data_IF_823235995255
#
_entry.id   IF_823235995255
#
_cell.length_a   1.000
_cell.length_b   1.000
_cell.length_c   1.000
_cell.angle_alpha   90.00
_cell.angle_beta   90.00
_cell.angle_gamma   90.00
#
_symmetry.space_group_name_H-M   'P 1'
#
loop_
_entity.id
_entity.type
_entity.pdbx_description
1 polymer ?
#
# COMPACT_ATOMS: atom_id res chain seq x y z
N UNK A 1 -10.64 3.28 -16.73
CA UNK A 1 -11.21 4.17 -16.66
C UNK A 1 -12.16 5.04 -15.24
N UNK A 2 -11.63 6.26 -15.06
CA UNK A 2 -12.09 7.54 -14.56
C UNK A 2 -12.94 7.44 -14.18
N UNK A 3 -13.44 6.96 -12.47
CA UNK A 3 -15.24 7.15 -11.85
C UNK A 3 -14.61 8.40 -11.82
N UNK A 4 -16.57 9.02 -11.90
CA UNK A 4 -16.47 10.81 -11.52
C UNK A 4 -16.77 10.33 -9.94
N UNK A 5 -16.58 11.85 -9.22
CA UNK A 5 -16.53 12.33 -7.74
C UNK A 5 -18.21 11.66 -7.12
N UNK A 6 -18.84 11.13 -7.45
CA UNK A 6 -19.82 10.97 -7.04
C UNK A 6 -19.99 9.02 -7.29
N UNK A 7 -19.38 8.73 -8.51
CA UNK A 7 -19.14 7.38 -9.13
C UNK A 7 -18.48 6.85 -7.71
N UNK A 8 -17.23 6.84 -7.60
CA UNK A 8 -16.42 6.73 -6.90
C UNK A 8 -16.69 7.20 -4.97
N UNK A 9 -17.41 7.64 -4.58
CA UNK A 9 -17.93 7.86 -3.25
C UNK A 9 -19.31 6.28 -3.17
N UNK A 10 -19.73 6.44 -4.23
CA UNK A 10 -21.06 5.41 -4.18
C UNK A 10 -19.97 4.25 -4.24
N UNK A 11 -18.96 3.93 -4.81
CA UNK A 11 -18.25 2.53 -4.94
C UNK A 11 -17.23 2.13 -3.38
N UNK A 12 -16.88 3.65 -2.87
CA UNK A 12 -16.27 3.68 -1.41
C UNK A 12 -17.32 3.60 -0.75
N UNK A 13 -18.83 3.61 -0.96
CA UNK A 13 -19.59 3.02 0.50
C UNK A 13 -19.71 1.43 0.37
N UNK A 14 -19.88 1.35 -0.67
CA UNK A 14 -20.62 -0.20 -1.50
C UNK A 14 -19.50 -1.10 -0.73
N UNK A 15 -18.20 -0.74 -0.74
CA UNK A 15 -17.00 -1.23 -0.77
C UNK A 15 -17.05 -1.25 1.15
N UNK A 16 -17.05 -0.49 1.48
CA UNK A 16 -16.94 -0.47 3.36
C UNK A 16 -17.85 -1.24 3.98
N UNK A 17 -19.14 -1.23 2.93
CA UNK A 17 -20.27 -2.40 3.91
C UNK A 17 -19.68 -3.68 3.66
N UNK A 18 -19.11 -4.03 2.40
CA UNK A 18 -18.93 -5.19 2.45
C UNK A 18 -17.77 -6.02 3.07
N UNK A 19 -16.41 -5.20 3.57
CA UNK A 19 -15.50 -5.38 3.92
C UNK A 19 -16.05 -5.62 5.58
N UNK A 20 -16.63 -4.68 6.11
CA UNK A 20 -17.42 -4.65 7.46
C UNK A 20 -17.69 -6.21 8.61
N UNK A 21 -18.28 -6.53 7.56
CA UNK A 21 -18.77 -8.14 8.48
C UNK A 21 -17.93 -9.06 8.10
N UNK A 22 -16.46 -9.02 7.12
CA UNK A 22 -15.27 -9.60 7.58
C UNK A 22 -14.34 -9.29 8.52
N UNK A 23 -14.13 -7.88 8.91
CA UNK A 23 -13.45 -7.70 9.89
C UNK A 23 -11.89 -7.34 8.60
N UNK A 24 -12.22 -7.18 7.69
CA UNK A 24 -11.27 -6.81 6.22
C UNK A 24 -11.22 -5.01 6.80
N UNK A 25 -10.00 -4.25 6.76
CA UNK A 25 -9.89 -3.15 6.66
C UNK A 25 -9.67 -2.93 5.12
N UNK A 26 -10.44 -1.63 5.05
CA UNK A 26 -10.67 -0.75 3.29
C UNK A 26 -9.89 0.33 3.78
N UNK A 27 -9.31 0.56 2.51
CA UNK A 27 -8.00 1.71 2.55
C UNK A 27 -8.39 2.88 1.32
N UNK A 28 -8.88 3.50 1.19
CA UNK A 28 -8.52 4.66 -0.27
C UNK A 28 -7.57 4.73 -0.60
N UNK A 29 -7.60 4.30 -1.92
CA UNK A 29 -5.76 4.72 -2.62
C UNK A 29 -6.22 5.74 -3.70
N UNK A 30 -6.47 6.91 -3.20
CA UNK A 30 -6.69 7.96 -4.07
C UNK A 30 -7.14 9.44 -3.61
N UNK A 31 -6.51 10.63 -3.96
CA UNK A 31 -7.39 12.06 -3.97
C UNK A 31 -8.16 12.03 -2.94
N UNK A 32 -8.82 11.31 -2.80
CA UNK A 32 -10.53 11.23 -2.07
C UNK A 32 -10.26 12.05 -0.31
N UNK A 33 -9.58 12.56 0.09
CA UNK A 33 -9.47 12.95 1.57
C UNK A 33 -10.98 13.51 2.35
N UNK A 34 -11.91 13.90 0.80
CA UNK A 34 -13.37 14.30 1.32
C UNK A 34 -14.29 12.38 1.28
N UNK A 35 -13.64 11.16 1.39
CA UNK A 35 -14.14 10.43 1.97
C UNK A 35 -13.44 9.64 2.58
N UNK A 36 -12.69 10.07 3.43
CA UNK A 36 -12.15 9.23 4.10
C UNK A 36 -13.01 8.72 5.22
N UNK A 37 -14.14 9.41 5.62
CA UNK A 37 -15.21 9.02 6.60
C UNK A 37 -15.49 7.27 5.93
N UNK A 38 -15.87 7.22 5.03
CA UNK A 38 -16.39 5.68 4.72
C UNK A 38 -15.53 4.60 4.67
N UNK A 39 -13.97 4.98 4.99
CA UNK A 39 -12.78 3.69 4.76
C UNK A 39 -12.09 3.49 5.89
N UNK A 40 -11.67 3.10 6.47
CA UNK A 40 -10.56 2.81 7.41
C UNK A 40 -8.88 3.71 7.60
N UNK A 41 -9.11 3.91 6.57
CA UNK A 41 -7.98 4.79 6.10
C UNK A 41 -7.12 5.10 4.34
N UNK A 42 -5.94 5.12 4.78
CA UNK A 42 -6.06 5.91 3.38
C UNK A 42 -4.49 4.70 2.98
N UNK A 43 -4.21 4.52 1.57
CA UNK A 43 -2.80 3.72 0.62
C UNK A 43 -2.75 5.29 0.12
N UNK A 44 -1.43 5.24 -0.31
CA UNK A 44 -0.79 6.73 -0.65
C UNK A 44 0.40 5.75 -1.60
N UNK A 45 -0.08 6.57 -2.94
CA UNK A 45 1.18 6.31 -4.15
C UNK A 45 2.30 7.22 -3.72
N UNK A 46 3.40 6.36 -3.87
CA UNK A 46 4.83 7.19 -3.88
C UNK A 46 5.07 8.84 -4.11
N UNK A 47 4.32 8.98 -4.98
CA UNK A 47 4.19 10.26 -5.63
C UNK A 47 3.62 11.03 -4.70
N UNK A 48 2.54 11.02 -3.99
CA UNK A 48 1.84 11.55 -3.35
C UNK A 48 2.55 11.45 -1.66
N UNK A 49 2.96 10.45 -1.16
CA UNK A 49 3.45 9.95 -0.30
C UNK A 49 4.67 11.32 -0.12
N UNK A 50 5.72 11.53 -0.90
CA UNK A 50 6.98 12.49 -1.26
C UNK A 50 6.11 13.66 -0.98
N UNK A 51 5.05 14.41 -1.26
CA UNK A 51 3.81 15.55 -1.40
C UNK A 51 3.88 15.62 0.06
N UNK A 52 3.34 14.50 0.93
CA UNK A 52 3.14 15.13 2.31
C UNK A 52 4.25 15.72 3.00
N UNK A 53 3.84 16.50 3.83
CA UNK A 53 4.86 17.47 5.03
C UNK A 53 4.60 16.57 6.21
N UNK A 54 3.35 16.03 6.79
CA UNK A 54 2.98 15.69 8.04
C UNK A 54 1.65 14.20 7.26
N UNK A 55 1.52 13.86 8.12
CA UNK A 55 0.53 12.37 8.41
C UNK A 55 -1.04 13.35 7.78
N UNK A 56 -0.85 12.85 6.66
CA UNK A 56 -2.62 13.04 6.15
C UNK A 56 -3.99 12.79 6.71
N UNK A 57 -3.77 11.81 7.47
CA UNK A 57 -5.36 11.33 8.22
C UNK A 57 -4.99 11.26 9.63
N UNK A 58 -5.95 11.62 10.63
CA UNK A 58 -6.09 11.82 11.72
C UNK A 58 -5.86 10.23 12.44
N UNK A 59 -5.23 10.34 13.60
CA UNK A 59 -4.05 9.06 14.33
C UNK A 59 -4.99 7.82 14.57
N UNK A 60 -6.49 7.67 14.32
CA UNK A 60 -7.10 6.70 14.29
C UNK A 60 -7.49 6.11 13.04
N UNK A 61 -6.72 6.49 11.95
CA UNK A 61 -7.55 6.16 10.34
C UNK A 61 -5.81 5.41 10.04
N UNK A 62 -5.55 4.67 9.70
CA UNK A 62 -4.45 3.45 8.89
C UNK A 62 -4.23 4.38 8.17
N UNK A 63 -3.09 4.53 7.73
CA UNK A 63 -2.33 5.30 6.88
C UNK A 63 -0.71 4.35 6.17
N UNK A 64 -1.51 4.25 5.03
CA UNK A 64 -0.15 3.18 4.13
C UNK A 64 0.28 3.97 3.25
N UNK A 65 1.19 3.62 2.53
CA UNK A 65 1.77 3.95 1.18
C UNK A 65 2.60 3.07 0.58
N UNK A 66 2.62 3.13 -0.72
CA UNK A 66 3.61 2.50 -1.71
C UNK A 66 5.31 3.29 -1.54
N UNK A 67 6.18 2.35 -1.69
CA UNK A 67 7.76 2.82 -1.52
C UNK A 67 8.17 1.88 -2.66
N UNK A 68 9.73 2.60 -3.39
CA UNK A 68 10.10 1.80 -4.19
C UNK A 68 11.62 2.02 -4.50
N UNK A 69 12.02 2.68 -3.13
CA UNK A 69 13.06 3.18 -2.68
C UNK A 69 13.83 3.64 -1.60
N UNK A 70 15.02 3.40 -1.06
CA UNK A 70 15.21 4.21 0.48
C UNK A 70 14.75 5.38 0.87
N UNK A 71 14.45 6.55 0.10
CA UNK A 71 14.15 7.23 0.05
C UNK A 71 12.79 7.54 0.25
N UNK A 72 11.83 6.35 -0.38
CA UNK A 72 10.43 6.72 0.12
C UNK A 72 10.12 6.04 1.21
N UNK A 73 10.62 5.14 2.00
CA UNK A 73 10.88 4.38 2.85
C UNK A 73 11.19 5.46 4.18
N UNK A 74 12.03 5.95 4.27
CA UNK A 74 12.66 6.62 5.11
C UNK A 74 11.11 7.97 5.09
N UNK A 75 11.35 8.39 3.90
CA UNK A 75 9.93 9.47 3.98
C UNK A 75 8.80 9.66 4.79
N UNK A 76 8.33 7.73 4.32
CA UNK A 76 7.08 7.38 5.14
C UNK A 76 7.20 7.30 6.47
N UNK A 77 8.41 6.89 6.81
CA UNK A 77 8.76 7.15 8.56
C UNK A 77 8.38 8.09 9.05
N UNK A 78 9.22 9.14 8.28
CA UNK A 78 9.17 10.85 8.87
C UNK A 78 7.83 11.13 8.78
N UNK A 79 6.74 10.77 7.85
CA UNK A 79 5.10 11.45 7.90
C UNK A 79 4.47 10.61 8.94
N UNK A 80 4.97 9.35 9.71
CA UNK A 80 4.19 8.66 10.64
C UNK A 80 3.43 7.88 9.66
N UNK A 81 3.76 7.00 8.47
CA UNK A 81 2.85 5.52 8.49
C UNK A 81 2.90 4.56 9.23
N UNK A 82 1.74 3.97 8.80
CA UNK A 82 1.60 2.67 9.94
C UNK A 82 2.30 1.53 8.94
N UNK A 83 2.13 1.36 7.99
CA UNK A 83 2.69 0.74 7.03
C UNK A 83 3.15 0.85 5.78
N UNK A 84 3.93 0.29 4.67
CA UNK A 84 4.27 0.39 3.90
C UNK A 84 4.21 -0.94 2.61
N UNK A 85 4.26 -0.73 1.51
CA UNK A 85 4.06 -1.89 0.59
C UNK A 85 5.55 -1.71 -0.20
N UNK A 86 6.77 -2.27 -0.50
CA UNK A 86 7.68 -2.27 -1.27
C UNK A 86 7.36 -2.46 -2.86
N UNK A 87 7.58 -2.45 -3.84
CA UNK A 87 7.15 -2.77 -4.81
C UNK A 87 7.93 -2.25 -6.33
N UNK A 88 8.32 -2.49 -7.46
CA UNK A 88 7.72 -4.36 -7.60
C UNK A 88 8.71 -4.94 -7.31
N UNK A 89 8.41 -6.28 -6.24
CA UNK A 89 9.32 -7.47 -6.15
C UNK A 89 9.73 -7.98 -7.55
N UNK A 90 8.74 -8.74 -8.08
CA UNK A 90 8.96 -9.65 -9.32
C UNK A 90 8.28 -8.27 -10.11
N UNK A 91 8.74 -9.29 -11.81
CA UNK A 91 7.76 -8.41 -12.97
C UNK A 91 6.71 -8.27 -13.22
N UNK A 92 6.19 -7.22 -13.65
CA UNK A 92 4.53 -7.05 -13.15
C UNK A 92 3.82 -6.43 -14.41
N UNK A 93 2.90 -6.23 -14.88
CA UNK A 93 1.91 -5.92 -15.96
C UNK A 93 1.75 -5.03 -15.87
N UNK A 94 1.15 -4.31 -14.45
CA UNK A 94 0.88 -3.23 -13.85
C UNK A 94 1.56 -1.88 -13.68
N UNK A 95 3.10 -2.58 -13.86
CA UNK A 95 4.05 -1.63 -14.34
C UNK A 95 5.28 -2.26 -14.97
N UNK A 96 4.81 -2.54 -16.34
CA UNK A 96 6.13 -3.00 -16.96
C UNK A 96 7.33 -2.92 -17.00
N UNK A 97 7.53 -1.24 -17.23
CA UNK A 97 8.66 -0.24 -17.72
C UNK A 97 9.28 0.00 -16.12
N UNK A 98 9.10 -0.36 -15.04
CA UNK A 98 9.70 -0.50 -13.90
C UNK A 98 11.08 -1.74 -13.43
N UNK A 99 12.26 -1.58 -13.05
CA UNK A 99 12.96 -2.59 -12.86
C UNK A 99 12.42 -3.41 -11.38
N UNK A 100 12.17 -4.72 -11.85
CA UNK A 100 12.09 -5.21 -10.12
C UNK A 100 12.97 -5.27 -9.34
N UNK A 101 12.46 -4.60 -7.72
CA UNK A 101 13.44 -5.27 -6.76
C UNK A 101 14.43 -6.18 -6.52
N UNK A 102 13.45 -7.10 -7.17
CA UNK A 102 13.91 -8.83 -6.69
C UNK A 102 14.03 -8.71 -4.76
N UNK A 103 14.14 -9.84 -4.28
CA UNK A 103 13.82 -10.17 -2.98
C UNK A 103 15.09 -9.81 -2.45
N UNK A 104 16.02 -9.62 -2.97
CA UNK A 104 17.70 -8.96 -2.68
C UNK A 104 17.32 -7.59 -2.40
N UNK A 105 16.89 -6.87 -3.52
CA UNK A 105 16.98 -5.64 -3.40
C UNK A 105 16.00 -4.68 -2.29
N UNK A 106 14.62 -5.65 -2.35
CA UNK A 106 13.71 -5.59 -1.27
C UNK A 106 14.81 -5.98 0.42
N UNK A 107 15.49 -6.94 0.79
CA UNK A 107 15.79 -7.33 2.02
C UNK A 107 16.97 -6.05 2.24
N UNK A 108 17.37 -5.34 0.79
CA UNK A 108 18.32 -4.35 1.26
C UNK A 108 17.46 -2.61 1.83
N UNK A 109 16.41 -3.10 1.68
CA UNK A 109 15.70 -1.85 2.04
C UNK A 109 15.42 -1.91 3.40
N UNK A 110 15.25 -3.29 3.96
CA UNK A 110 14.77 -3.48 5.42
C UNK A 110 15.00 -2.87 6.77
N UNK A 111 16.55 -2.67 6.54
CA UNK A 111 17.41 -2.66 8.02
C UNK A 111 16.71 -1.19 8.65
N UNK A 112 16.51 -0.19 7.99
CA UNK A 112 16.07 1.10 8.62
C UNK A 112 15.04 1.64 8.19
N UNK A 113 14.05 0.45 8.08
CA UNK A 113 12.92 0.26 7.72
C UNK A 113 11.91 -0.32 9.54
N UNK A 114 11.65 0.42 9.93
CA UNK A 114 11.12 0.12 11.66
C UNK A 114 9.26 0.06 11.38
N UNK A 115 8.79 -0.19 9.99
CA UNK A 115 7.50 0.18 10.06
C UNK A 115 7.12 -1.44 9.02
N UNK A 116 5.54 -2.01 9.38
CA UNK A 116 5.46 -3.45 9.09
C UNK A 116 5.54 -2.92 7.38
N UNK A 117 5.96 -4.52 6.72
CA UNK A 117 6.35 -4.11 5.40
C UNK A 117 5.40 -5.02 4.51
N UNK A 118 4.73 -5.01 3.44
CA UNK A 118 4.11 -6.02 2.51
C UNK A 118 4.91 -5.95 1.55
N UNK A 119 5.22 -7.05 1.00
CA UNK A 119 6.00 -7.28 -0.30
C UNK A 119 4.49 -7.19 -1.37
N UNK A 120 5.16 -6.46 -2.75
CA UNK A 120 3.78 -6.07 -3.83
C UNK A 120 4.27 -6.21 -5.17
N UNK A 121 4.08 -6.82 -6.20
CA UNK A 121 4.70 -6.93 -7.65
C UNK A 121 4.99 -8.16 -8.37
N UNK A 122 3.97 -8.85 -8.75
CA UNK A 122 4.17 -9.76 -9.43
C UNK A 122 4.04 -11.22 -8.45
N UNK A 123 3.60 -11.06 -7.12
CA UNK A 123 3.27 -12.23 -6.51
C UNK A 123 2.08 -12.74 -6.66
N UNK A 124 2.15 -14.25 -6.15
CA UNK A 124 0.73 -14.52 -5.61
C UNK A 124 0.79 -15.67 -4.28
N UNK A 125 -0.24 -16.06 -3.67
CA UNK A 125 0.21 -16.73 -2.63
C UNK A 125 1.35 -17.94 -2.04
N UNK A 126 1.99 -18.01 -3.19
CA UNK A 126 2.84 -19.35 -3.08
C UNK A 126 4.98 -18.36 -2.20
N UNK A 127 4.55 -17.42 -2.49
CA UNK A 127 5.67 -16.58 -1.82
C UNK A 127 5.34 -15.72 -1.20
N UNK A 128 4.35 -15.96 -0.11
CA UNK A 128 4.31 -15.98 1.45
C UNK A 128 5.04 -16.42 2.07
N UNK A 129 5.73 -17.55 2.10
CA UNK A 129 6.61 -17.93 2.93
C UNK A 129 8.09 -17.59 3.04
N UNK A 130 8.48 -16.91 1.75
CA UNK A 130 9.83 -16.42 1.34
C UNK A 130 9.57 -14.70 2.01
N UNK A 131 8.15 -13.97 2.02
CA UNK A 131 7.98 -12.66 2.33
C UNK A 131 8.26 -12.94 4.22
N UNK A 132 7.58 -13.59 4.23
CA UNK A 132 7.67 -14.33 6.29
C UNK A 132 9.17 -14.63 6.51
N UNK A 133 9.78 -15.19 5.92
CA UNK A 133 11.15 -15.47 6.30
C UNK A 133 12.25 -14.16 5.64
N UNK A 134 11.81 -13.16 5.48
CA UNK A 134 12.46 -12.26 5.41
C UNK A 134 11.86 -10.99 6.58
N UNK A 135 11.13 -11.67 7.39
CA UNK A 135 10.39 -10.67 8.42
C UNK A 135 9.12 -9.40 8.03
N UNK A 136 8.63 -9.71 7.13
CA UNK A 136 7.67 -8.90 5.93
C UNK A 136 6.22 -9.69 6.87
N UNK A 137 5.41 -8.57 7.04
CA UNK A 137 3.88 -8.74 7.47
C UNK A 137 3.81 -9.49 6.87
N UNK A 138 3.68 -9.26 5.18
CA UNK A 138 2.96 -10.35 4.32
C UNK A 138 3.30 -10.17 2.77
N UNK A 139 2.21 -10.08 2.21
CA UNK A 139 2.18 -10.24 0.02
C UNK A 139 0.86 -9.23 0.43
N UNK A 140 1.25 -8.52 -0.53
CA UNK A 140 -0.24 -8.11 -1.34
C UNK A 140 -0.14 -8.47 -2.73
N UNK A 141 -1.30 -8.23 -3.28
CA UNK A 141 -1.59 -9.06 -4.70
C UNK A 141 -2.66 -8.23 -5.40
N UNK A 142 -2.18 -7.99 -6.42
CA UNK A 142 -3.57 -7.54 -7.53
C UNK A 142 -4.20 -8.66 -8.32
N UNK A 143 -2.96 -9.00 -9.32
CA UNK A 143 -3.85 -9.65 -10.21
C UNK A 143 -4.04 -11.08 -9.96
N UNK A 144 -3.22 -11.96 -9.05
CA UNK A 144 -3.01 -13.22 -8.46
C UNK A 144 -4.43 -13.51 -7.95
N UNK A 145 -5.62 -12.50 -7.84
CA UNK A 145 -6.87 -12.93 -6.95
C UNK A 145 -8.19 -12.84 -8.06
N UNK A 146 -7.63 -12.27 -9.28
CA UNK A 146 -8.92 -12.16 -10.13
C UNK A 146 -8.55 -13.29 -10.91
#
# INVERSE_FOLDING_TARGET
>A
HHLDAMEYKSLAVAMAQLCQPHSVKFLLNTEAESFIEQADGLHLTAQRLLACTERPVSAHKLFGASCHNEAEVQHAVAVGADYITLSPVLPTASHSDASPLGWEGLASLLPDCFLPVFALGGLNADHLPQAKSLGLLGIACISAWW
#
